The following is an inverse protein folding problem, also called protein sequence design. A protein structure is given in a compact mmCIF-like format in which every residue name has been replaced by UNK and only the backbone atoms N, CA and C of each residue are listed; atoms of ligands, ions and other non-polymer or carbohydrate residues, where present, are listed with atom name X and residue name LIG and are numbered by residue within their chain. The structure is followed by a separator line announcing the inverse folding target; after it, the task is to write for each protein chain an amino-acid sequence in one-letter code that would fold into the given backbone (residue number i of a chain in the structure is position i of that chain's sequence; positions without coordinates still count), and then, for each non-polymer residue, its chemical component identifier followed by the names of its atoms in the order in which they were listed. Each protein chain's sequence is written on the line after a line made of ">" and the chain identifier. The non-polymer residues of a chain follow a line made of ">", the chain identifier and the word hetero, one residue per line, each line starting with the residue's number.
data_IF_288712367428
#
_entry.id   IF_288712367428
#
_cell.length_a   1.000
_cell.length_b   1.000
_cell.length_c   1.000
_cell.angle_alpha   90.00
_cell.angle_beta   90.00
_cell.angle_gamma   90.00
#
_symmetry.space_group_name_H-M   'P 1'
#
loop_
_entity.id
_entity.type
_entity.pdbx_description
1 polymer ?
#
# COMPACT_ATOMS: atom_id res chain seq x y z
N UNK A 1 13.94 -1.27 -8.15
CA UNK A 1 12.74 -0.15 -9.03
C UNK A 1 11.83 -0.65 -8.27
N UNK A 2 10.78 0.49 -7.48
CA UNK A 2 10.15 0.35 -7.27
C UNK A 2 8.63 0.55 -7.71
N UNK A 3 7.30 0.16 -7.83
CA UNK A 3 6.23 0.51 -8.73
C UNK A 3 4.64 0.50 -7.92
N UNK A 4 4.04 1.68 -8.20
CA UNK A 4 2.95 1.66 -7.16
C UNK A 4 1.84 1.33 -8.34
N UNK A 5 0.75 1.03 -7.71
CA UNK A 5 -0.55 0.68 -8.54
C UNK A 5 -1.64 2.01 -8.04
N UNK A 6 -2.03 2.25 -9.12
CA UNK A 6 -2.97 3.42 -8.95
C UNK A 6 -4.15 3.37 -10.25
N UNK A 7 -5.18 4.11 -9.68
CA UNK A 7 -6.27 4.42 -10.50
C UNK A 7 -6.28 4.99 -11.90
N UNK A 8 -6.62 4.93 -13.55
CA UNK A 8 -6.29 5.61 -13.96
C UNK A 8 -6.96 6.80 -14.40
N UNK A 9 -7.52 7.27 -13.59
CA UNK A 9 -8.27 8.63 -13.71
C UNK A 9 -6.55 9.53 -12.92
N UNK A 10 -6.52 8.91 -11.98
CA UNK A 10 -4.66 10.08 -11.73
C UNK A 10 -4.30 10.52 -13.34
N UNK A 11 -3.94 9.39 -13.93
CA UNK A 11 -2.93 9.64 -15.19
C UNK A 11 -4.01 11.61 -15.82
N UNK A 12 -5.16 11.84 -15.82
CA UNK A 12 -5.20 12.87 -16.30
C UNK A 12 -4.92 14.28 -15.36
N UNK A 13 -4.28 13.67 -14.30
CA UNK A 13 -3.71 15.13 -13.43
C UNK A 13 -2.32 15.30 -13.53
N UNK A 14 -1.88 16.59 -14.73
CA UNK A 14 -0.81 16.88 -14.98
C UNK A 14 0.73 16.43 -14.09
N UNK A 15 0.62 17.31 -12.70
CA UNK A 15 1.65 17.27 -12.09
C UNK A 15 1.71 15.49 -11.10
N UNK A 16 0.61 15.43 -10.55
CA UNK A 16 0.73 14.08 -10.49
C UNK A 16 1.02 12.72 -11.31
N UNK A 17 0.63 12.68 -12.92
CA UNK A 17 0.77 12.06 -13.73
C UNK A 17 2.27 11.89 -13.55
N UNK A 18 3.50 13.33 -13.80
CA UNK A 18 4.51 13.29 -14.13
C UNK A 18 5.05 12.60 -12.67
N UNK A 19 5.17 12.80 -11.69
CA UNK A 19 5.09 12.01 -10.34
C UNK A 19 5.39 10.61 -10.14
N UNK A 20 3.62 10.22 -11.03
CA UNK A 20 3.71 8.85 -10.87
C UNK A 20 4.23 7.96 -11.88
N UNK A 21 4.25 8.59 -13.36
CA UNK A 21 5.34 8.48 -14.45
C UNK A 21 6.69 7.91 -14.31
N UNK A 22 7.27 8.59 -12.70
CA UNK A 22 8.49 8.47 -12.31
C UNK A 22 8.32 7.10 -12.12
N UNK A 23 7.59 6.84 -10.93
CA UNK A 23 7.62 5.83 -10.19
C UNK A 23 7.08 4.99 -11.11
N UNK A 24 7.20 4.57 -12.36
CA UNK A 24 6.80 3.82 -12.95
C UNK A 24 5.61 2.98 -12.78
N UNK A 25 4.53 3.77 -12.45
CA UNK A 25 3.03 3.31 -11.50
C UNK A 25 2.22 3.07 -12.79
N UNK A 26 1.82 1.31 -12.08
CA UNK A 26 0.79 0.77 -13.26
C UNK A 26 -0.72 1.09 -13.14
N UNK A 27 -1.54 1.96 -14.40
CA UNK A 27 -2.72 2.16 -13.92
C UNK A 27 -3.97 1.15 -13.81
N UNK A 28 -4.74 1.34 -13.57
CA UNK A 28 -5.82 0.20 -13.03
C UNK A 28 -7.11 1.11 -13.46
N UNK A 29 -7.77 0.61 -15.01
CA UNK A 29 -9.32 1.24 -15.26
C UNK A 29 -10.23 0.35 -14.34
N UNK A 30 -10.77 0.31 -13.22
CA UNK A 30 -11.66 -0.79 -12.74
C UNK A 30 -13.17 -0.33 -13.43
N UNK A 31 -13.68 0.29 -14.46
CA UNK A 31 -15.04 0.02 -15.06
C UNK A 31 -14.84 -1.15 -15.85
N UNK A 32 -13.62 -1.29 -16.63
CA UNK A 32 -13.25 -2.14 -17.39
C UNK A 32 -13.16 -3.77 -17.09
N UNK A 33 -14.29 -4.68 -17.50
CA UNK A 33 -13.96 -5.76 -17.99
C UNK A 33 -13.07 -6.90 -17.76
N UNK A 34 -12.19 -6.90 -17.47
CA UNK A 34 -10.51 -7.99 -17.06
C UNK A 34 -9.39 -6.91 -16.92
N UNK A 35 -9.47 -5.57 -16.32
CA UNK A 35 -8.81 -4.69 -16.01
C UNK A 35 -7.85 -5.48 -15.08
N UNK A 36 -8.67 -6.19 -13.84
CA UNK A 36 -7.86 -7.05 -12.56
C UNK A 36 -6.64 -7.66 -13.70
N UNK A 37 -6.90 -8.46 -14.54
CA UNK A 37 -6.26 -9.14 -15.06
C UNK A 37 -4.58 -9.14 -16.21
N UNK A 38 -4.93 -7.65 -16.61
CA UNK A 38 -4.26 -6.76 -17.03
C UNK A 38 -3.18 -6.73 -16.25
N UNK A 39 -3.53 -5.91 -15.05
CA UNK A 39 -2.79 -5.17 -14.30
C UNK A 39 -2.15 -6.41 -13.30
N UNK A 40 -2.93 -7.32 -13.16
CA UNK A 40 -1.99 -8.81 -12.46
C UNK A 40 -0.73 -8.67 -13.49
N UNK A 41 -1.14 -9.23 -14.91
CA UNK A 41 0.04 -9.45 -15.44
C UNK A 41 0.73 -8.21 -15.58
N UNK A 42 0.91 -7.52 -15.58
CA UNK A 42 1.42 -6.44 -15.44
C UNK A 42 2.32 -6.50 -14.30
N UNK A 43 2.23 -6.35 -13.03
CA UNK A 43 2.55 -6.81 -12.32
C UNK A 43 3.49 -7.95 -11.70
N UNK A 44 2.90 -9.17 -12.37
CA UNK A 44 3.87 -10.50 -12.48
C UNK A 44 4.80 -10.05 -13.54
N UNK A 45 4.93 -9.23 -14.42
CA UNK A 45 6.32 -8.93 -15.03
C UNK A 45 7.53 -8.12 -14.25
N UNK A 46 6.26 -7.22 -13.68
CA UNK A 46 7.67 -6.35 -12.67
C UNK A 46 8.30 -7.26 -11.46
N UNK A 47 7.57 -7.94 -11.03
CA UNK A 47 7.84 -8.85 -9.57
C UNK A 47 9.19 -9.71 -10.80
N UNK A 48 8.82 -10.15 -11.67
CA UNK A 48 9.72 -11.46 -12.55
C UNK A 48 11.29 -10.38 -12.67
N UNK A 49 10.98 -8.89 -13.24
CA UNK A 49 12.23 -7.89 -13.21
C UNK A 49 12.69 -7.95 -11.83
N UNK A 50 12.39 -8.47 -10.51
CA UNK A 50 13.18 -8.25 -9.83
C UNK A 50 12.74 -7.07 -9.27
N UNK A 51 11.60 -6.38 -9.02
CA UNK A 51 10.49 -4.79 -8.75
C UNK A 51 10.28 -5.29 -7.67
N UNK A 52 10.04 -4.37 -6.60
CA UNK A 52 9.26 -3.88 -5.68
C UNK A 52 7.80 -3.36 -6.23
N UNK A 53 6.86 -4.38 -6.15
CA UNK A 53 5.38 -3.59 -5.80
C UNK A 53 4.33 -3.15 -5.35
N UNK A 54 4.22 -1.82 -4.73
CA UNK A 54 3.59 -1.52 -3.75
C UNK A 54 2.13 -1.43 -4.45
N UNK A 55 1.22 -2.15 -3.54
CA UNK A 55 -0.30 -2.30 -3.86
C UNK A 55 -1.33 -1.77 -2.65
N UNK A 56 -2.28 -1.13 -2.90
CA UNK A 56 -3.40 -0.56 -1.72
C UNK A 56 -4.14 -1.41 -2.01
N UNK A 57 -4.61 -2.46 -0.83
CA UNK A 57 -5.25 -4.06 -0.96
C UNK A 57 -6.78 -3.59 -1.20
N UNK A 58 -7.01 -2.27 -0.42
CA UNK A 58 -8.39 -2.11 -0.08
C UNK A 58 -9.02 -1.53 -1.41
N UNK A 59 -8.29 -1.34 -2.23
CA UNK A 59 -8.82 -0.78 -3.19
C UNK A 59 -9.25 0.26 -3.61
N UNK A 60 -9.57 1.34 -2.14
CA UNK A 60 -10.42 2.63 -2.81
C UNK A 60 -9.37 3.34 -1.39
N UNK A 61 -9.96 4.87 -1.47
CA UNK A 61 -9.56 5.33 -0.02
C UNK A 61 -10.40 5.49 0.96
N UNK A 62 -10.10 5.50 2.19
CA UNK A 62 -11.32 5.36 3.30
C UNK A 62 -11.09 7.24 4.44
N UNK A 63 -11.62 7.02 5.28
CA UNK A 63 -12.05 7.98 5.71
C UNK A 63 -10.75 8.33 7.09
N UNK A 64 -10.13 7.68 6.83
CA UNK A 64 -8.42 7.48 8.00
C UNK A 64 -8.71 6.88 9.14
N UNK A 65 -10.30 6.66 9.76
CA UNK A 65 -10.62 6.16 10.89
C UNK A 65 -10.60 4.31 11.06
N UNK A 66 -10.85 3.85 9.81
CA UNK A 66 -10.77 2.38 9.79
C UNK A 66 -9.88 1.66 8.64
N UNK A 67 -9.80 0.57 8.66
CA UNK A 67 -9.35 -0.23 7.58
C UNK A 67 -10.30 -0.71 6.85
N UNK A 68 -10.10 -0.71 5.26
CA UNK A 68 -11.57 -1.04 4.39
C UNK A 68 -10.78 -2.73 4.09
N UNK A 69 -11.82 -3.96 4.35
CA UNK A 69 -11.52 -4.88 3.44
C UNK A 69 -10.75 -5.29 2.19
N UNK A 70 -9.09 -5.63 2.59
CA UNK A 70 -8.71 -5.94 1.22
C UNK A 70 -9.29 -7.01 0.62
N UNK A 71 -8.92 -6.31 -0.82
CA UNK A 71 -9.64 -7.58 -2.07
C UNK A 71 -9.08 -8.17 -2.42
N UNK A 72 -9.09 -9.48 -2.32
CA UNK A 72 -8.08 -11.13 -2.59
C UNK A 72 -7.82 -11.24 -4.11
N UNK A 73 -8.58 -10.41 -4.97
CA UNK A 73 -8.43 -10.43 -6.71
C UNK A 73 -7.25 -9.49 -6.74
N UNK A 74 -6.73 -8.69 -5.91
CA UNK A 74 -5.52 -7.73 -5.91
C UNK A 74 -4.29 -8.35 -5.72
N UNK A 75 -4.69 -9.30 -4.83
CA UNK A 75 -3.17 -10.20 -4.34
C UNK A 75 -3.30 -11.42 -5.43
N UNK A 76 -4.33 -11.72 -5.95
CA UNK A 76 -3.99 -12.34 -6.74
C UNK A 76 -2.91 -12.54 -7.72
N UNK A 77 -2.68 -11.24 -8.27
CA UNK A 77 -1.40 -10.75 -9.12
C UNK A 77 0.19 -11.66 -8.22
N UNK A 78 0.29 -11.86 -7.30
CA UNK A 78 1.28 -12.10 -6.36
C UNK A 78 1.29 -13.74 -7.54
N UNK A 79 -0.18 -14.70 -7.86
CA UNK A 79 0.03 -15.76 -8.27
C UNK A 79 0.35 -15.36 -10.41
N UNK A 80 0.35 -14.16 -10.57
CA UNK A 80 0.72 -14.07 -11.80
C UNK A 80 1.91 -13.89 -12.29
N UNK A 81 2.45 -13.74 -10.72
CA UNK A 81 4.20 -13.46 -10.52
C UNK A 81 4.72 -14.54 -10.50
N UNK A 82 4.19 -15.52 -10.31
CA UNK A 82 4.95 -17.31 -10.24
C UNK A 82 4.69 -18.11 -11.26
N UNK A 83 3.72 -17.41 -11.60
CA UNK A 83 3.62 -17.96 -13.50
C UNK A 83 4.62 -17.34 -14.00
N UNK A 84 4.56 -16.01 -14.02
CA UNK A 84 5.19 -15.39 -15.14
C UNK A 84 6.83 -15.79 -14.91
N UNK A 85 7.43 -16.09 -13.91
CA UNK A 85 9.18 -16.85 -13.19
C UNK A 85 8.98 -18.10 -13.55
N UNK A 86 9.90 -18.42 -14.23
CA UNK A 86 10.19 -20.00 -14.40
C UNK A 86 11.61 -20.32 -13.63
N UNK A 87 11.17 -20.68 -12.19
CA UNK A 87 12.13 -20.72 -11.36
C UNK A 87 12.15 -20.31 -9.70
N UNK A 88 11.97 -19.03 -9.58
CA UNK A 88 11.59 -18.66 -8.30
C UNK A 88 10.54 -19.27 -7.02
N UNK A 89 9.19 -19.84 -7.96
CA UNK A 89 8.55 -20.31 -7.04
C UNK A 89 7.98 -19.88 -5.65
N UNK A 90 8.42 -18.63 -5.16
CA UNK A 90 7.77 -17.83 -4.24
C UNK A 90 7.60 -16.48 -4.19
N UNK A 91 6.82 -15.76 -4.29
CA UNK A 91 6.92 -14.34 -3.74
C UNK A 91 6.32 -13.62 -2.48
N UNK A 92 7.16 -12.61 -1.71
CA UNK A 92 6.94 -12.48 -0.50
C UNK A 92 5.62 -11.41 -0.54
N UNK A 93 4.98 -11.18 0.10
CA UNK A 93 4.01 -10.26 0.60
C UNK A 93 4.17 -9.89 1.88
N UNK A 94 4.40 -8.14 1.82
CA UNK A 94 5.47 -7.32 3.23
C UNK A 94 4.04 -6.65 3.60
N UNK A 95 2.91 -6.86 4.64
CA UNK A 95 2.06 -5.93 5.03
C UNK A 95 2.73 -4.62 5.66
N UNK A 96 2.14 -3.26 5.47
CA UNK A 96 2.55 -2.18 5.58
C UNK A 96 0.96 -1.07 6.05
N UNK A 97 1.02 -0.84 7.45
CA UNK A 97 0.50 0.21 8.04
C UNK A 97 0.81 1.84 7.73
N UNK A 98 0.34 2.43 7.10
CA UNK A 98 0.51 3.84 7.23
C UNK A 98 -0.62 4.53 8.00
N UNK A 99 -0.35 5.65 9.33
CA UNK A 99 -1.40 6.13 10.13
C UNK A 99 -0.47 7.26 9.96
N UNK A 100 -1.24 8.61 10.66
CA UNK A 100 -0.87 9.75 10.71
C UNK A 100 -1.61 9.93 12.36
N UNK A 101 -1.03 9.83 13.36
CA UNK A 101 -1.07 9.69 14.55
C UNK A 101 -1.33 11.33 15.25
N UNK A 102 -0.71 12.10 14.77
CA UNK A 102 -0.55 13.33 15.40
C UNK A 102 -0.44 14.51 14.44
N UNK A 103 -1.27 15.88 14.28
CA UNK A 103 -0.81 17.11 13.80
C UNK A 103 -0.79 18.19 14.33
N UNK A 104 0.69 19.20 13.69
CA UNK A 104 1.31 19.78 15.03
C UNK A 104 1.15 19.61 16.27
N UNK A 105 2.32 18.43 16.28
CA UNK A 105 2.49 17.69 17.61
C UNK A 105 1.44 16.97 18.80
N UNK A 106 -0.14 17.12 17.99
CA UNK A 106 -1.59 16.63 19.23
C UNK A 106 -1.70 15.37 18.32
N UNK A 107 -2.26 14.73 19.15
CA UNK A 107 -3.05 13.53 18.73
C UNK A 107 -4.24 14.13 17.92
N UNK A 108 -4.08 13.60 17.35
CA UNK A 108 -5.29 13.66 15.65
C UNK A 108 -6.47 12.43 16.09
N UNK A 109 -8.04 13.27 16.46
CA UNK A 109 -9.06 12.68 16.85
C UNK A 109 -9.73 12.60 15.74
N UNK A 110 -10.26 11.17 16.10
CA UNK A 110 -11.80 10.54 15.45
C UNK A 110 -12.22 11.46 14.09
N UNK A 111 -12.89 12.67 14.93
CA UNK A 111 -13.36 13.25 13.76
C UNK A 111 -12.47 14.10 12.67
N UNK A 112 -10.92 14.56 13.33
CA UNK A 112 -10.45 15.06 12.48
C UNK A 112 -9.43 14.21 11.35
N UNK A 113 -9.81 13.04 10.84
CA UNK A 113 -8.85 12.53 10.55
C UNK A 113 -9.84 12.37 9.08
N UNK A 114 -10.51 12.33 8.83
CA UNK A 114 -11.67 12.97 7.83
C UNK A 114 -10.30 14.17 6.75
N UNK A 115 -10.33 14.75 7.47
CA UNK A 115 -9.80 15.74 7.13
C UNK A 115 -7.94 16.27 6.52
N UNK A 116 -7.80 14.67 7.08
CA UNK A 116 -6.42 14.17 6.49
C UNK A 116 -6.84 13.08 5.21
N UNK A 117 -7.33 12.85 5.49
CA UNK A 117 -7.54 11.80 4.39
C UNK A 117 -8.38 12.19 3.38
N UNK A 118 -7.94 11.53 2.28
CA UNK A 118 -9.09 12.46 1.01
C UNK A 118 -9.50 10.79 0.26
N UNK A 119 -10.64 11.35 0.10
CA UNK A 119 -11.91 9.81 -0.31
C UNK A 119 -12.96 10.30 -0.64
N UNK A 120 -13.71 9.58 -1.16
CA UNK A 120 -15.09 9.57 -1.69
C UNK A 120 -14.84 10.38 -2.76
N UNK A 121 -15.60 11.14 -3.40
CA UNK A 121 -16.19 12.19 -4.28
C UNK A 121 -15.15 13.29 -4.25
N UNK A 122 -14.38 13.62 -3.48
CA UNK A 122 -13.49 14.96 -2.74
C UNK A 122 -12.64 14.80 -4.09
N UNK A 123 -12.63 17.06 -4.54
CA UNK A 123 -11.94 17.34 -5.23
C UNK A 123 -10.35 17.45 -4.56
N UNK A 124 -9.32 17.13 -5.33
CA UNK A 124 -8.11 16.58 -4.67
C UNK A 124 -7.26 18.12 -4.36
N UNK A 125 -7.17 18.87 -5.37
CA UNK A 125 -6.88 20.44 -5.15
C UNK A 125 -7.50 21.30 -4.30
N UNK A 126 -8.17 21.63 -3.47
CA UNK A 126 -9.02 21.97 -2.60
C UNK A 126 -8.52 21.10 -1.25
N UNK A 127 -8.97 20.30 -1.25
CA UNK A 127 -8.15 19.18 -0.46
C UNK A 127 -6.77 19.06 0.07
N UNK A 128 -5.87 19.28 -1.17
CA UNK A 128 -4.54 19.03 -0.76
C UNK A 128 -3.70 20.39 -0.37
N UNK A 129 -4.83 21.60 -0.97
CA UNK A 129 -4.25 23.25 0.07
C UNK A 129 -4.71 23.17 1.28
N UNK A 130 -5.96 22.65 1.57
CA UNK A 130 -6.01 22.43 3.24
C UNK A 130 -5.72 21.72 4.11
N UNK A 131 -4.49 20.43 2.99
CA UNK A 131 -3.86 19.64 4.03
C UNK A 131 -3.06 20.65 4.50
N UNK A 132 -2.16 21.30 2.94
CA UNK A 132 -1.22 21.61 3.28
C UNK A 132 -1.13 23.08 4.92
N UNK A 133 -1.65 23.76 4.39
CA UNK A 133 -2.28 24.26 5.01
C UNK A 133 -2.46 24.42 6.53
N UNK A 134 -2.25 23.02 6.60
CA UNK A 134 -3.06 22.53 8.00
C UNK A 134 -2.32 22.41 9.17
N UNK A 135 -1.13 22.60 8.74
CA UNK A 135 0.67 22.14 9.73
C UNK A 135 0.89 20.89 9.82
N UNK A 136 2.45 20.31 10.23
CA UNK A 136 3.23 19.26 10.25
C UNK A 136 1.97 18.53 10.86
N UNK A 137 2.12 17.02 10.09
CA UNK A 137 1.70 15.62 10.21
C UNK A 137 2.51 14.74 10.48
N UNK A 138 2.69 14.02 11.79
CA UNK A 138 3.19 12.74 11.71
C UNK A 138 3.05 11.59 11.17
N UNK A 139 3.83 10.74 10.17
CA UNK A 139 3.48 9.94 9.69
C UNK A 139 4.06 8.72 10.47
N UNK A 140 3.54 7.62 10.41
CA UNK A 140 4.24 6.74 11.23
C UNK A 140 3.52 4.97 10.00
N UNK A 141 5.13 4.70 10.09
CA UNK A 141 4.63 3.51 8.88
C UNK A 141 5.22 2.54 9.53
N UNK A 142 4.56 1.31 9.44
CA UNK A 142 4.83 0.01 10.06
C UNK A 142 4.86 -1.24 9.38
N UNK A 143 5.69 -2.17 9.61
CA UNK A 143 6.26 -2.94 8.13
C UNK A 143 5.08 -4.32 9.42
N UNK A 144 4.53 -5.06 8.89
CA UNK A 144 3.89 -6.33 9.68
C UNK A 144 4.48 -7.53 9.31
N UNK A 145 4.52 -8.85 10.00
CA UNK A 145 5.08 -10.44 9.69
C UNK A 145 5.12 -10.41 7.94
N UNK A 146 6.01 -10.46 7.20
CA UNK A 146 6.19 -11.02 6.00
C UNK A 146 5.31 -12.07 5.54
N UNK A 147 4.79 -12.36 4.54
CA UNK A 147 3.60 -13.88 4.03
C UNK A 147 4.58 -14.61 2.59
N UNK A 148 4.75 -15.36 3.24
CA UNK A 148 5.43 -16.11 1.82
C UNK A 148 3.99 -16.84 0.82
N UNK A 149 4.47 -16.32 -0.22
CA UNK A 149 2.99 -16.43 -0.99
C UNK A 149 3.86 -17.64 -1.99
N UNK A 150 3.23 -18.75 -2.24
CA UNK A 150 3.47 -20.13 -3.66
C UNK A 150 2.46 -20.34 -4.02
N UNK A 151 2.81 -21.16 -5.03
CA UNK A 151 2.24 -21.87 -6.02
C UNK A 151 0.59 -22.60 -5.43
N UNK A 152 1.01 -23.24 -4.26
CA UNK A 152 0.24 -23.81 -3.11
C UNK A 152 -0.99 -22.79 -2.57
N UNK A 153 -0.15 -21.52 -2.34
CA UNK A 153 -0.85 -20.79 -1.10
C UNK A 153 -2.41 -20.16 -1.99
N UNK A 154 -3.44 -20.37 -0.76
CA UNK A 154 -4.73 -19.74 -0.65
C UNK A 154 -4.98 -18.80 -0.98
N UNK A 155 -5.24 -17.58 -1.86
CA UNK A 155 -5.12 -16.41 -2.15
C UNK A 155 -6.15 -15.33 -0.62
N UNK A 156 -6.83 -15.94 -0.50
CA UNK A 156 -8.17 -15.74 0.39
C UNK A 156 -7.13 -15.02 2.13
N UNK A 157 -6.89 -16.60 2.51
CA UNK A 157 -5.80 -16.85 2.97
C UNK A 157 -4.72 -16.14 3.43
N UNK A 158 -3.63 -15.68 2.79
CA UNK A 158 -3.06 -15.03 2.48
C UNK A 158 -3.54 -13.27 2.46
N UNK A 159 -4.74 -13.05 1.83
CA UNK A 159 -4.76 -11.81 2.06
C UNK A 159 -5.56 -11.41 3.47
N UNK A 160 -6.41 -12.60 3.91
CA UNK A 160 -7.14 -11.98 5.07
C UNK A 160 -5.22 -12.11 6.29
N UNK A 161 -4.34 -12.42 6.07
CA UNK A 161 -3.11 -12.77 7.09
C UNK A 161 -2.72 -11.27 7.00
N UNK A 162 -2.90 -10.71 5.50
CA UNK A 162 -2.18 -9.11 5.33
C UNK A 162 -3.06 -8.44 5.80
N UNK A 163 -4.02 -8.39 5.82
CA UNK A 163 -5.10 -7.70 6.45
C UNK A 163 -5.04 -7.47 7.51
N UNK A 164 -5.04 -8.87 8.89
CA UNK A 164 -4.86 -8.80 10.25
C UNK A 164 -4.03 -8.02 11.00
N UNK A 165 -2.57 -8.59 9.69
CA UNK A 165 -1.18 -7.83 10.45
C UNK A 165 -1.65 -6.30 9.88
N UNK A 166 -2.21 -5.55 9.00
CA UNK A 166 -2.07 -4.34 8.76
C UNK A 166 -2.98 -3.86 9.35
N UNK A 167 -4.53 -4.17 10.13
CA UNK A 167 -5.32 -4.20 11.25
C UNK A 167 -4.80 -3.77 12.61
N UNK A 168 -3.94 -5.07 13.00
CA UNK A 168 -3.49 -4.70 14.41
C UNK A 168 -2.36 -3.60 14.49
N UNK A 169 -1.48 -3.34 13.45
CA UNK A 169 -0.62 -2.05 13.37
C UNK A 169 -1.40 -0.74 13.40
N UNK A 170 -2.45 -1.03 12.62
CA UNK A 170 -3.45 0.82 12.48
C UNK A 170 -3.62 0.58 13.91
N UNK A 171 -4.81 0.00 14.17
CA UNK A 171 -5.01 0.19 15.93
C UNK A 171 -4.17 0.05 16.74
N UNK A 172 -2.90 -0.52 16.73
CA UNK A 172 -1.82 0.11 17.93
C UNK A 172 -1.49 0.97 17.95
N UNK A 173 -1.05 2.00 16.13
CA UNK A 173 -0.88 3.38 16.31
C UNK A 173 -2.03 4.34 16.91
N UNK A 174 -3.23 4.09 16.08
CA UNK A 174 -4.60 5.35 16.34
C UNK A 174 -5.02 4.74 18.06
N UNK A 175 -4.27 3.97 18.47
CA UNK A 175 -4.83 3.61 20.47
C UNK A 175 -3.62 4.18 21.25
N UNK A 176 -2.34 4.21 20.21
CA UNK A 176 -1.57 4.70 21.24
C UNK A 176 -0.83 3.32 22.24
N UNK A 177 -1.04 2.50 21.65
CA UNK A 177 -0.59 1.01 21.99
C UNK A 177 0.24 0.50 21.29
N UNK A 178 0.86 0.98 19.80
CA UNK A 178 1.73 0.76 18.78
C UNK A 178 2.93 0.76 19.77
N UNK A 179 4.31 0.07 20.15
CA UNK A 179 5.54 0.44 19.77
C UNK A 179 5.77 1.84 19.61
N UNK A 180 5.95 2.67 20.13
CA UNK A 180 6.59 3.88 19.43
C UNK A 180 8.03 3.20 18.58
N UNK A 181 8.07 3.16 17.21
CA UNK A 181 8.91 2.91 16.31
C UNK A 181 9.94 4.37 16.31
N UNK A 182 11.61 4.14 17.05
CA UNK A 182 12.49 4.53 16.94
C UNK A 182 12.32 6.23 15.55
N UNK A 183 11.90 7.07 16.28
CA UNK A 183 12.21 8.93 15.27
C UNK A 183 13.16 8.33 14.32
N UNK A 184 13.51 8.95 13.77
CA UNK A 184 13.75 8.93 11.65
C UNK A 184 15.32 8.76 11.89
N UNK A 185 16.07 8.98 13.15
CA UNK A 185 17.22 9.25 13.67
C UNK A 185 17.81 7.88 13.66
N UNK A 186 17.24 6.55 14.03
CA UNK A 186 17.67 5.25 14.41
C UNK A 186 17.16 4.91 13.01
N UNK A 187 17.80 4.34 11.61
CA UNK A 187 17.69 3.65 10.93
C UNK A 187 18.25 2.00 11.47
N UNK A 188 17.59 1.21 11.78
CA UNK A 188 17.20 0.05 11.85
C UNK A 188 17.42 -0.79 11.00
N UNK A 189 18.57 -1.12 10.60
CA UNK A 189 18.59 -2.13 9.50
C UNK A 189 17.27 -2.74 9.20
N UNK A 190 17.11 -3.02 8.09
CA UNK A 190 16.23 -3.65 7.54
C UNK A 190 16.56 -4.74 7.62
N UNK A 191 16.03 -6.30 8.17
CA UNK A 191 15.72 -7.49 8.75
C UNK A 191 16.15 -7.63 7.32
N UNK A 192 17.59 -8.20 7.19
CA UNK A 192 18.60 -8.37 6.11
C UNK A 192 17.52 -8.81 5.26
N UNK A 193 17.42 -7.94 4.08
CA UNK A 193 17.14 -7.99 2.73
C UNK A 193 17.92 -9.12 1.77
N UNK A 194 17.27 -10.35 2.14
CA UNK A 194 17.95 -11.45 1.59
C UNK A 194 17.52 -11.40 -0.31
N UNK A 195 17.65 -10.42 -0.87
CA UNK A 195 17.30 -9.66 -2.47
C UNK A 195 17.17 -11.00 -3.41
N UNK A 196 17.41 -12.17 -2.64
CA UNK A 196 16.60 -13.41 -4.09
C UNK A 196 15.44 -13.50 -3.97
N UNK A 197 14.47 -12.88 -3.90
CA UNK A 197 12.97 -12.97 -4.38
C UNK A 197 12.52 -12.33 -4.33
N UNK A 198 11.63 -11.75 -5.35
CA UNK A 198 10.47 -10.85 -5.39
C UNK A 198 9.76 -10.21 -4.52
N UNK A 199 9.45 -9.23 -4.24
CA UNK A 199 8.80 -8.72 -3.00
C UNK A 199 7.28 -7.72 -3.50
N UNK A 200 6.58 -7.89 -2.95
CA UNK A 200 5.15 -6.76 -2.89
C UNK A 200 4.95 -6.71 -1.82
N UNK A 201 4.98 -5.12 -1.60
CA UNK A 201 4.88 -4.20 -0.49
C UNK A 201 2.96 -3.93 -0.45
N UNK A 202 2.27 -4.47 0.52
CA UNK A 202 1.26 -4.69 0.72
C UNK A 202 0.25 -3.65 1.92
N UNK A 203 -0.24 -2.71 1.42
CA UNK A 203 -0.55 -1.41 2.14
C UNK A 203 -2.49 -1.25 2.39
#
# INVERSE_FOLDING_TARGET
>A
PLSFVAKSEIASWPVINALAALQRTIYIDRQRRGATATVSTAMGHRLAEGELVVLFAEGTTGDGNRLLPFRSALVGAARAALQAEAGRGRVRLQPLAIAYPRRNGLPVVRSERSEIAWYGDMDLAPHLATFVQGGPIDVQVVWGKPITFEATTDRKVATAAAEAEVRAALTGILTGRGEAQPSLGARPAPPGLDLGGSEIATV
#
